data_IF_160641426837
#
_entry.id   IF_160641426837
#
_cell.length_a   1.000
_cell.length_b   1.000
_cell.length_c   1.000
_cell.angle_alpha   90.00
_cell.angle_beta   90.00
_cell.angle_gamma   90.00
#
_symmetry.space_group_name_H-M   'P 1'
#
loop_
_entity.id
_entity.type
_entity.pdbx_description
1 polymer ?
#
# COMPACT_ATOMS: atom_id res chain seq x y z
N UNK A 1 11.62 11.60 21.11
CA UNK A 1 11.54 10.89 19.68
C UNK A 1 13.20 10.75 19.36
N UNK A 2 13.59 10.19 18.88
CA UNK A 2 15.13 9.25 18.93
C UNK A 2 15.57 10.35 17.52
N UNK A 3 16.64 10.92 17.55
CA UNK A 3 16.78 12.43 16.36
C UNK A 3 16.57 11.69 15.24
N UNK A 4 17.03 9.81 15.14
CA UNK A 4 16.73 8.78 14.13
C UNK A 4 15.64 9.21 13.20
N UNK A 5 14.24 9.21 13.77
CA UNK A 5 12.91 9.67 13.80
C UNK A 5 13.73 11.03 12.69
N UNK A 6 14.06 12.09 13.06
CA UNK A 6 13.80 13.52 12.12
C UNK A 6 14.66 13.19 10.77
N UNK A 7 15.61 12.18 10.74
CA UNK A 7 16.80 11.84 9.61
C UNK A 7 15.66 11.52 8.69
N UNK A 8 14.46 10.00 9.29
CA UNK A 8 13.54 10.05 8.26
C UNK A 8 13.14 10.73 7.45
N UNK A 9 12.49 12.02 8.29
CA UNK A 9 11.74 12.87 7.81
C UNK A 9 12.43 14.43 7.47
N UNK A 10 13.37 14.05 6.55
CA UNK A 10 14.28 15.44 6.36
C UNK A 10 13.40 15.95 4.94
N UNK A 11 12.71 16.57 5.14
CA UNK A 11 11.82 17.87 4.45
C UNK A 11 12.54 18.41 2.78
N UNK A 12 13.80 18.32 3.38
CA UNK A 12 14.54 18.74 1.96
C UNK A 12 14.77 17.77 0.72
N UNK A 13 14.96 16.47 0.95
CA UNK A 13 15.02 15.24 0.15
C UNK A 13 13.37 14.60 -0.10
N UNK A 14 12.67 14.58 0.57
CA UNK A 14 11.93 12.80 0.60
C UNK A 14 10.43 13.36 0.65
N UNK A 15 9.71 13.63 -0.62
CA UNK A 15 8.21 12.66 -0.81
C UNK A 15 6.83 13.18 -0.14
N UNK A 16 6.18 14.05 -0.82
CA UNK A 16 4.91 14.80 -0.28
C UNK A 16 3.87 13.84 -0.76
N UNK A 17 3.31 13.57 0.04
CA UNK A 17 1.70 13.21 -0.03
C UNK A 17 0.91 14.15 -0.82
N UNK A 18 0.86 14.00 -2.50
CA UNK A 18 0.38 14.80 -3.03
C UNK A 18 -1.58 15.10 -3.83
N UNK A 19 -1.97 13.75 -3.02
CA UNK A 19 -3.43 13.95 -2.68
C UNK A 19 -3.49 13.71 -1.19
N UNK A 20 -4.01 15.00 -1.05
CA UNK A 20 -5.04 15.33 0.23
C UNK A 20 -6.89 14.93 0.07
N UNK A 21 -7.33 13.85 0.58
CA UNK A 21 -8.88 14.04 0.52
C UNK A 21 -8.85 15.57 1.45
N UNK A 22 -10.03 16.43 0.07
CA UNK A 22 -10.53 17.77 0.35
C UNK A 22 -10.88 18.18 1.39
N UNK A 23 -10.99 18.79 2.04
CA UNK A 23 -11.97 18.97 3.54
C UNK A 23 -13.51 19.23 2.74
N UNK A 24 -14.35 18.86 3.17
CA UNK A 24 -16.38 19.13 2.69
C UNK A 24 -16.30 18.00 2.13
N UNK A 25 -15.80 16.79 1.34
CA UNK A 25 -15.96 15.86 0.65
C UNK A 25 -16.76 14.83 1.14
N UNK A 26 -17.14 14.08 0.50
CA UNK A 26 -17.69 12.71 1.39
C UNK A 26 -16.55 11.59 1.46
N UNK A 27 -15.20 11.41 0.61
CA UNK A 27 -14.24 10.79 0.56
C UNK A 27 -13.02 11.51 1.78
N UNK A 28 -13.26 12.59 2.15
CA UNK A 28 -12.65 13.52 3.26
C UNK A 28 -13.31 12.80 4.68
N UNK A 29 -14.51 12.43 4.68
CA UNK A 29 -15.18 12.32 5.58
C UNK A 29 -15.07 10.59 5.96
N UNK A 30 -15.21 10.09 4.89
CA UNK A 30 -14.96 8.50 5.04
C UNK A 30 -13.41 8.32 5.36
N UNK A 31 -12.45 9.21 5.33
CA UNK A 31 -11.30 8.96 5.67
C UNK A 31 -10.87 9.38 6.98
N UNK A 32 -11.85 10.22 7.50
CA UNK A 32 -11.87 10.84 8.53
C UNK A 32 -12.21 9.79 9.62
N UNK A 33 -13.29 9.25 8.88
CA UNK A 33 -13.91 8.25 10.13
C UNK A 33 -13.00 6.51 9.92
N UNK A 34 -12.59 6.39 8.94
CA UNK A 34 -11.78 5.49 9.13
C UNK A 34 -10.53 5.99 9.97
N UNK A 35 -9.75 6.81 9.72
CA UNK A 35 -8.85 6.81 10.76
C UNK A 35 -9.02 7.11 12.41
N UNK A 36 -10.35 7.51 12.45
CA UNK A 36 -10.70 7.90 13.96
C UNK A 36 -11.12 6.33 14.57
N UNK A 37 -11.88 5.53 13.52
CA UNK A 37 -12.06 4.00 13.99
C UNK A 37 -10.34 3.05 14.31
N UNK A 38 -9.49 3.80 13.61
CA UNK A 38 -8.10 3.17 14.21
C UNK A 38 -7.59 3.53 15.05
N UNK A 39 -7.88 5.28 15.42
CA UNK A 39 -7.15 6.10 17.25
C UNK A 39 -7.97 5.60 17.98
N UNK A 40 -9.22 5.13 17.90
CA UNK A 40 -9.92 4.53 18.93
C UNK A 40 -9.70 3.15 19.54
N UNK A 41 -8.99 2.41 18.67
CA UNK A 41 -8.39 1.26 19.52
C UNK A 41 -9.59 -0.05 19.14
N UNK A 42 -10.43 0.24 18.04
CA UNK A 42 -11.29 -0.57 17.51
C UNK A 42 -10.30 -1.62 17.17
N UNK A 43 -11.46 -2.70 17.08
CA UNK A 43 -10.51 -4.11 16.41
C UNK A 43 -10.92 -3.67 14.73
N UNK A 44 -9.75 -3.94 13.84
CA UNK A 44 -8.92 -3.66 12.56
C UNK A 44 -10.05 -4.43 11.87
N UNK A 45 -11.05 -5.70 12.01
CA UNK A 45 -11.49 -6.16 11.24
C UNK A 45 -12.76 -5.40 11.45
N UNK A 46 -13.67 -5.32 12.45
CA UNK A 46 -14.13 -3.57 12.60
C UNK A 46 -14.55 -2.56 11.94
N UNK A 47 -13.04 -1.89 11.93
CA UNK A 47 -12.58 -0.73 11.38
C UNK A 47 -12.62 -0.90 9.93
N UNK A 48 -12.23 -2.29 8.99
CA UNK A 48 -12.63 -2.08 7.55
C UNK A 48 -13.97 -2.21 7.53
N UNK A 49 -14.51 -2.54 7.63
CA UNK A 49 -16.60 -2.71 7.39
C UNK A 49 -16.87 -1.32 6.79
N UNK A 50 -17.56 -1.67 5.57
CA UNK A 50 -18.26 -0.54 4.89
C UNK A 50 -19.34 0.14 6.00
N UNK A 51 -18.88 1.59 6.16
CA UNK A 51 -19.99 1.99 6.67
C UNK A 51 -21.60 1.99 6.29
N UNK A 52 -22.31 1.72 7.02
CA UNK A 52 -23.74 1.86 6.63
C UNK A 52 -24.21 2.93 5.73
N UNK A 53 -25.14 2.93 4.53
CA UNK A 53 -25.19 4.03 3.55
C UNK A 53 -24.59 4.37 2.71
N UNK A 54 -22.81 3.70 3.31
CA UNK A 54 -21.28 4.65 2.29
C UNK A 54 -21.42 3.70 0.82
N UNK A 55 -20.96 4.34 -0.08
CA UNK A 55 -20.83 3.67 -1.78
C UNK A 55 -19.58 2.39 -1.13
N UNK A 56 -19.66 1.51 -1.73
CA UNK A 56 -18.32 0.72 -1.90
C UNK A 56 -17.18 1.34 -2.50
N UNK A 57 -17.55 1.55 -3.77
CA UNK A 57 -16.25 2.39 -4.77
C UNK A 57 -15.71 3.76 -3.80
N UNK A 58 -16.48 4.17 -3.03
CA UNK A 58 -15.78 6.04 -2.69
C UNK A 58 -15.13 4.84 -1.18
N UNK A 59 -15.67 3.76 -0.79
CA UNK A 59 -14.65 3.23 0.69
C UNK A 59 -13.22 2.53 0.37
N UNK A 60 -13.38 1.60 -1.02
CA UNK A 60 -11.97 1.22 -1.42
C UNK A 60 -11.16 2.38 -2.32
N UNK A 61 -11.76 3.43 -2.88
CA UNK A 61 -10.69 4.27 -3.12
C UNK A 61 -10.14 5.16 -2.25
N UNK A 62 -10.83 5.44 -0.90
CA UNK A 62 -10.32 5.61 0.36
C UNK A 62 -9.00 5.32 0.49
N UNK A 63 -9.25 3.97 1.17
CA UNK A 63 -8.00 2.80 1.47
C UNK A 63 -7.08 2.61 0.81
N UNK A 64 -7.10 2.36 -1.00
CA UNK A 64 -6.46 2.60 -1.48
C UNK A 64 -5.60 3.77 -1.78
N UNK A 65 -6.33 4.63 -1.98
CA UNK A 65 -5.22 6.15 -1.18
C UNK A 65 -4.13 6.02 -0.10
N UNK A 66 -5.04 5.68 1.05
CA UNK A 66 -4.18 5.49 2.48
C UNK A 66 -3.97 4.73 2.42
N UNK A 67 -3.65 3.27 1.83
CA UNK A 67 -2.12 2.42 1.96
C UNK A 67 -1.08 2.82 0.86
N UNK A 68 -1.58 3.22 -0.05
CA UNK A 68 0.13 3.79 -1.17
C UNK A 68 0.01 4.73 -0.09
N UNK A 69 -0.53 5.92 0.04
CA UNK A 69 0.95 6.72 1.13
C UNK A 69 1.49 6.09 2.51
N UNK A 70 0.70 5.29 2.97
CA UNK A 70 1.28 4.44 4.19
C UNK A 70 2.14 3.59 3.66
N UNK A 71 2.50 2.74 2.93
CA UNK A 71 3.46 1.48 2.20
C UNK A 71 4.46 2.89 1.93
N UNK A 72 3.98 3.84 0.92
CA UNK A 72 4.73 4.17 0.09
C UNK A 72 6.20 4.90 1.68
N UNK A 73 5.11 4.84 2.62
CA UNK A 73 6.19 5.73 3.86
C UNK A 73 6.69 5.00 4.29
N UNK A 74 6.78 3.74 4.31
CA UNK A 74 7.43 2.29 4.70
C UNK A 74 8.47 1.86 3.76
N UNK A 75 7.98 1.50 2.63
CA UNK A 75 9.31 1.52 1.76
C UNK A 75 10.80 2.81 1.46
N UNK A 76 10.15 4.02 2.15
CA UNK A 76 11.01 5.01 2.40
C UNK A 76 12.18 4.90 3.27
N UNK A 77 11.82 4.11 4.48
CA UNK A 77 12.59 4.18 5.53
C UNK A 77 13.30 2.96 5.41
N UNK A 78 13.16 1.90 3.94
CA UNK A 78 14.59 0.87 3.91
C UNK A 78 15.09 1.09 2.65
N UNK A 79 14.68 2.21 1.44
CA UNK A 79 15.16 2.44 0.44
C UNK A 79 16.76 2.87 0.43
N UNK A 80 17.21 2.99 0.91
CA UNK A 80 18.24 3.67 1.42
C UNK A 80 19.71 1.93 1.50
N UNK A 81 18.86 0.90 1.85
CA UNK A 81 19.57 -0.02 1.79
C UNK A 81 18.74 -1.34 1.04
N UNK A 82 17.91 -0.94 0.51
CA UNK A 82 17.41 -1.79 -0.86
C UNK A 82 18.15 -1.31 -2.25
N UNK A 83 19.14 -1.63 -2.96
CA UNK A 83 19.79 -1.65 -3.67
C UNK A 83 19.93 -2.67 -4.98
N UNK A 84 20.48 -2.15 -5.78
CA UNK A 84 20.95 -3.56 -7.10
C UNK A 84 21.73 -4.53 -7.05
N UNK A 85 22.33 -4.08 -5.73
CA UNK A 85 23.68 -5.10 -5.10
C UNK A 85 22.71 -5.96 -4.00
N UNK A 86 22.09 -5.37 -2.95
CA UNK A 86 21.63 -6.21 -2.14
C UNK A 86 20.14 -6.82 -2.40
N UNK A 87 19.38 -6.32 -3.25
CA UNK A 87 18.45 -6.98 -4.08
C UNK A 87 18.52 -7.01 -5.60
N UNK A 88 19.22 -7.64 -6.21
CA UNK A 88 19.27 -7.44 -7.39
C UNK A 88 18.42 -8.09 -8.26
N UNK A 89 16.92 -8.77 -8.13
CA UNK A 89 16.05 -9.27 -8.11
C UNK A 89 14.78 -8.79 -6.88
N UNK A 90 13.82 -8.20 -7.70
CA UNK A 90 12.64 -8.09 -6.74
C UNK A 90 11.74 -9.39 -6.85
N UNK A 91 11.62 -9.93 -5.25
CA UNK A 91 11.37 -10.96 -5.08
C UNK A 91 10.99 -11.15 -3.56
N UNK A 92 9.59 -12.39 -3.06
CA UNK A 92 9.58 -12.59 -2.18
C UNK A 92 10.26 -14.03 -1.06
N UNK A 93 11.52 -13.53 -1.22
CA UNK A 93 12.29 -14.93 -0.83
C UNK A 93 12.53 -15.61 -1.79
N UNK A 94 13.32 -16.84 -1.96
CA UNK A 94 13.70 -18.28 -2.98
C UNK A 94 12.47 -18.37 -3.76
N UNK A 95 11.27 -18.68 -3.47
CA UNK A 95 10.32 -19.30 -4.03
C UNK A 95 9.21 -18.22 -4.51
N UNK A 96 9.60 -16.99 -4.78
CA UNK A 96 8.65 -16.18 -5.52
C UNK A 96 9.47 -15.19 -6.07
N UNK A 97 9.68 -14.64 -7.39
CA UNK A 97 10.29 -13.75 -8.26
C UNK A 97 8.80 -13.13 -8.69
N UNK A 98 9.07 -11.57 -8.57
CA UNK A 98 8.19 -10.68 -9.55
C UNK A 98 8.64 -9.98 -10.63
N UNK A 99 8.13 -10.17 -11.46
CA UNK A 99 8.51 -9.60 -13.13
C UNK A 99 7.10 -8.26 -13.22
N UNK A 100 8.19 -6.79 -13.89
CA UNK A 100 7.37 -5.91 -14.32
C UNK A 100 7.46 -5.92 -15.71
N UNK A 101 5.73 -5.31 -16.04
CA UNK A 101 5.48 -5.56 -17.27
C UNK A 101 4.38 -4.28 -17.51
N UNK A 102 4.67 -2.99 -18.45
CA UNK A 102 3.95 -2.18 -18.96
C UNK A 102 3.69 -2.08 -20.45
N UNK A 103 3.02 -1.46 -20.84
CA UNK A 103 2.38 -1.00 -21.52
C UNK A 103 3.58 -0.41 -22.68
N UNK A 104 4.73 0.31 -22.10
CA UNK A 104 5.39 1.37 -22.61
C UNK A 104 6.54 0.84 -23.00
N UNK A 105 7.49 0.35 -21.76
CA UNK A 105 8.65 0.29 -21.83
C UNK A 105 9.39 -1.02 -21.66
N UNK A 106 8.53 -2.30 -20.86
CA UNK A 106 8.41 -3.09 -20.26
C UNK A 106 7.24 -3.74 -21.34
N UNK A 107 7.30 -4.17 -22.41
CA UNK A 107 6.51 -5.19 -23.08
C UNK A 107 6.35 -6.51 -22.63
N UNK A 108 7.04 -7.30 -21.84
CA UNK A 108 6.83 -8.54 -21.54
C UNK A 108 7.29 -8.64 -19.93
N UNK A 109 7.40 -9.39 -19.07
CA UNK A 109 7.45 -9.53 -17.71
C UNK A 109 9.09 -9.58 -17.81
N UNK A 110 9.51 -8.29 -17.40
CA UNK A 110 11.02 -8.21 -17.06
C UNK A 110 11.30 -8.74 -15.66
N UNK A 111 12.39 -9.25 -15.31
CA UNK A 111 12.94 -9.74 -14.25
C UNK A 111 13.40 -7.91 -14.10
N UNK A 112 13.81 -7.74 -12.86
CA UNK A 112 14.18 -5.91 -12.69
C UNK A 112 14.96 -6.31 -11.04
N UNK A 113 15.56 -5.36 -10.64
CA UNK A 113 15.94 -5.08 -9.25
C UNK A 113 15.00 -4.27 -8.27
N UNK A 114 14.72 -5.15 -7.03
CA UNK A 114 13.66 -4.67 -6.60
C UNK A 114 13.49 -3.04 -6.42
N UNK A 115 15.29 -2.42 -5.82
CA UNK A 115 14.76 -0.60 -6.17
C UNK A 115 14.01 -0.18 -7.30
N UNK A 116 14.52 -0.87 -8.51
CA UNK A 116 14.04 -0.38 -9.84
C UNK A 116 12.82 -0.80 -9.99
N UNK A 117 12.34 -2.28 -9.56
CA UNK A 117 10.65 -2.62 -9.88
C UNK A 117 9.65 -1.67 -8.51
N UNK A 118 10.66 -1.10 -7.19
CA UNK A 118 9.09 -0.34 -6.51
C UNK A 118 9.23 1.11 -6.66
N UNK A 119 10.39 1.33 -7.72
CA UNK A 119 10.03 3.12 -8.24
C UNK A 119 9.16 2.93 -9.33
N UNK A 120 9.55 1.84 -10.43
CA UNK A 120 8.38 1.45 -11.18
C UNK A 120 6.84 1.79 -10.71
N UNK A 121 6.83 0.55 -9.57
CA UNK A 121 5.55 0.53 -9.14
C UNK A 121 4.68 1.67 -8.48
N UNK A 122 5.53 2.78 -7.69
CA UNK A 122 4.85 3.13 -6.93
C UNK A 122 4.41 4.30 -8.05
N UNK A 123 5.26 4.99 -8.96
CA UNK A 123 4.91 5.91 -10.34
C UNK A 123 3.59 5.49 -10.74
N UNK A 124 3.79 4.58 -10.76
CA UNK A 124 2.46 3.44 -11.86
C UNK A 124 1.10 3.83 -10.90
N UNK A 125 0.92 3.54 -9.32
CA UNK A 125 0.18 3.59 -8.76
C UNK A 125 0.01 5.11 -8.50
N UNK A 126 0.50 6.13 -8.49
CA UNK A 126 0.65 7.61 -7.98
C UNK A 126 -0.69 8.00 -9.43
N UNK A 127 0.60 7.55 -10.91
CA UNK A 127 -0.70 7.93 -11.70
C UNK A 127 -1.92 7.25 -11.92
N UNK A 128 -2.32 5.91 -11.56
CA UNK A 128 -3.60 5.47 -11.21
C UNK A 128 -4.70 6.41 -10.25
N UNK A 129 -3.96 6.55 -9.25
CA UNK A 129 -4.90 7.61 -8.28
C UNK A 129 -5.22 8.78 -8.77
N UNK A 130 -3.92 9.27 -9.48
CA UNK A 130 -4.67 10.66 -9.84
C UNK A 130 -4.91 11.05 -10.56
N UNK A 131 -5.37 9.93 -11.71
CA UNK A 131 -6.05 10.24 -12.73
C UNK A 131 -8.28 10.20 -12.96
N UNK A 132 -8.64 11.18 -12.71
CA UNK A 132 -10.06 11.71 -12.34
C UNK A 132 -10.93 10.48 -13.17
N UNK A 133 -10.56 9.84 -13.86
CA UNK A 133 -11.18 9.16 -14.56
C UNK A 133 -11.38 7.87 -14.08
N UNK A 134 -10.75 7.65 -13.15
CA UNK A 134 -10.50 6.57 -12.64
C UNK A 134 -10.81 6.45 -10.95
N UNK A 135 -10.23 7.44 -10.62
CA UNK A 135 -10.43 8.27 -9.28
C UNK A 135 -11.12 9.49 -9.22
N UNK A 136 -12.84 9.53 -9.56
CA UNK A 136 -13.52 10.66 -9.69
C UNK A 136 -13.21 12.00 -8.57
N UNK A 137 -12.76 13.08 -8.91
CA UNK A 137 -12.66 13.67 -7.37
C UNK A 137 -14.16 14.65 -6.57
N UNK A 138 -14.92 14.74 -8.00
CA UNK A 138 -16.29 15.27 -8.03
C UNK A 138 -17.63 14.70 -7.40
N UNK A 139 -18.28 15.18 -6.55
CA UNK A 139 -19.84 14.70 -5.94
C UNK A 139 -20.21 14.12 -7.16
N UNK A 140 -21.03 13.10 -7.03
CA UNK A 140 -22.05 12.78 -8.23
C UNK A 140 -21.16 12.27 -9.36
N UNK A 141 -20.21 12.03 -9.66
CA UNK A 141 -19.33 11.31 -10.61
C UNK A 141 -19.35 10.37 -10.49
N UNK A 142 -20.07 9.47 -11.25
CA UNK A 142 -19.62 7.56 -10.51
C UNK A 142 -18.62 7.44 -11.16
N UNK A 143 -17.90 6.26 -10.34
CA UNK A 143 -16.61 5.75 -11.03
C UNK A 143 -16.56 4.69 -12.16
N UNK A 144 -16.11 4.79 -13.03
CA UNK A 144 -15.52 4.00 -13.78
C UNK A 144 -16.45 2.26 -14.07
N UNK A 145 -16.65 1.32 -14.70
CA UNK A 145 -16.76 0.02 -14.78
C UNK A 145 -15.90 -0.31 -14.63
N UNK A 146 -15.00 -0.32 -14.36
CA UNK A 146 -13.39 -0.98 -14.46
C UNK A 146 -12.47 -0.20 -13.36
N UNK A 147 -13.29 0.53 -12.42
CA UNK A 147 -12.75 0.84 -11.43
C UNK A 147 -11.96 -0.53 -10.31
N UNK A 148 -13.18 -1.00 -10.11
CA UNK A 148 -12.89 -1.97 -8.77
C UNK A 148 -11.47 -3.24 -9.68
N UNK A 149 -11.65 -3.38 -10.90
CA UNK A 149 -10.58 -4.26 -11.34
C UNK A 149 -8.81 -3.46 -11.04
N UNK A 150 -9.09 -1.67 -11.29
CA UNK A 150 -7.53 -1.02 -10.93
C UNK A 150 -7.30 -1.32 -9.52
N UNK A 151 -7.99 -1.23 -8.75
CA UNK A 151 -8.27 -1.28 -7.58
C UNK A 151 -7.48 -2.31 -7.23
N UNK A 152 -7.96 -3.56 -7.68
CA UNK A 152 -7.31 -5.00 -7.14
C UNK A 152 -6.30 -5.08 -7.49
N UNK A 153 -5.90 -4.39 -8.78
CA UNK A 153 -4.27 -4.69 -9.40
C UNK A 153 -3.82 -3.52 -8.76
N UNK A 154 -3.88 -2.71 -7.88
CA UNK A 154 -3.23 -1.61 -7.19
C UNK A 154 -2.93 -2.71 -5.91
N UNK A 155 -3.91 -2.86 -5.14
CA UNK A 155 -3.48 -3.83 -3.73
C UNK A 155 -3.24 -4.69 -4.31
N UNK A 156 -2.80 -5.77 -4.93
CA UNK A 156 -2.19 -7.05 -5.46
C UNK A 156 -0.70 -6.46 -5.90
N UNK A 157 -0.39 -5.46 -5.92
CA UNK A 157 0.83 -4.65 -6.37
C UNK A 157 1.71 -4.35 -4.69
N UNK A 158 0.93 -3.45 -4.77
CA UNK A 158 1.07 -2.71 -3.35
C UNK A 158 1.58 -3.91 -2.17
N UNK A 159 0.74 -5.16 -2.04
CA UNK A 159 1.02 -6.33 -1.66
C UNK A 159 2.66 -7.17 -1.17
N UNK A 160 2.98 -6.80 -2.50
CA UNK A 160 4.72 -7.33 -2.92
C UNK A 160 5.38 -6.22 -1.95
N UNK A 161 5.08 -5.09 -1.87
CA UNK A 161 6.03 -4.28 -1.32
C UNK A 161 6.51 -4.88 0.12
N UNK A 162 4.74 -5.47 0.65
CA UNK A 162 4.79 -5.87 2.46
C UNK A 162 5.87 -7.05 2.68
N UNK A 163 5.57 -8.22 1.23
CA UNK A 163 6.58 -9.36 0.80
C UNK A 163 7.93 -8.72 1.06
N UNK A 164 8.35 -8.03 0.21
CA UNK A 164 9.93 -7.81 -0.07
C UNK A 164 10.64 -7.00 1.62
N UNK A 165 9.67 -6.37 2.16
CA UNK A 165 10.01 -5.65 2.98
C UNK A 165 10.16 -6.17 4.31
N UNK A 166 9.18 -7.91 4.62
CA UNK A 166 9.03 -8.64 5.78
C UNK A 166 10.18 -9.43 5.40
N UNK A 167 10.42 -9.42 4.19
CA UNK A 167 11.16 -10.99 3.64
C UNK A 167 12.85 -10.34 3.62
N UNK A 168 13.18 -9.21 3.33
CA UNK A 168 14.59 -8.83 2.82
C UNK A 168 15.13 -7.48 3.78
N UNK A 169 14.14 -7.13 4.53
CA UNK A 169 14.34 -5.44 5.35
C UNK A 169 13.88 -5.65 6.74
N UNK A 170 13.37 -6.54 7.58
CA UNK A 170 12.51 -6.59 8.53
C UNK A 170 13.18 -6.13 9.72
N UNK A 171 15.04 -6.58 9.62
CA UNK A 171 15.83 -6.29 10.04
C UNK A 171 15.92 -4.95 10.63
N UNK A 172 16.33 -4.31 9.67
CA UNK A 172 16.37 -3.09 9.32
C UNK A 172 14.87 -2.01 10.37
N UNK A 173 13.85 -2.49 9.36
CA UNK A 173 12.54 -2.35 10.41
C UNK A 173 12.58 -2.43 11.57
N UNK A 174 13.26 -3.26 12.08
CA UNK A 174 12.63 -3.31 13.61
C UNK A 174 14.06 -2.82 14.61
N UNK A 175 15.43 -2.67 13.70
CA UNK A 175 16.58 -1.81 14.82
C UNK A 175 16.11 -0.33 14.08
N UNK A 176 15.28 0.20 13.54
CA UNK A 176 14.57 1.33 13.73
C UNK A 176 13.49 1.61 14.41
N UNK A 177 12.84 0.80 15.47
CA UNK A 177 11.87 0.38 15.75
C UNK A 177 10.34 0.41 15.50
N UNK A 178 10.54 0.40 13.81
CA UNK A 178 9.09 1.00 13.05
C UNK A 178 8.30 -0.55 12.96
N UNK A 179 8.68 -1.72 13.30
CA UNK A 179 7.85 -3.20 13.35
C UNK A 179 6.47 -2.67 13.33
N UNK A 180 6.08 -2.05 15.07
CA UNK A 180 4.70 -2.17 15.42
C UNK A 180 3.96 -1.37 14.41
N UNK A 181 4.09 -0.29 13.32
CA UNK A 181 3.53 0.52 12.96
C UNK A 181 3.84 -0.52 11.15
N UNK A 182 4.74 -1.29 10.81
CA UNK A 182 4.39 -1.81 9.73
C UNK A 182 3.44 -3.26 10.17
N UNK A 183 3.44 -3.45 11.07
CA UNK A 183 2.49 -4.67 11.62
C UNK A 183 0.55 -4.14 11.62
N UNK A 184 0.72 -3.03 12.19
CA UNK A 184 -0.39 -2.98 11.82
C UNK A 184 -0.89 -2.25 10.39
N UNK A 185 0.28 -1.49 9.57
CA UNK A 185 -0.10 -1.33 8.56
C UNK A 185 -0.67 -2.34 7.64
N UNK A 186 0.21 -3.84 7.71
CA UNK A 186 -0.02 -4.62 6.94
C UNK A 186 -1.71 -5.53 7.65
N UNK A 187 -1.44 -5.46 8.93
CA UNK A 187 -3.04 -6.15 9.34
C UNK A 187 -4.36 -5.32 8.68
N UNK A 188 -4.24 -4.29 8.88
CA UNK A 188 -5.13 -3.30 8.40
C UNK A 188 -5.15 -3.43 6.71
N UNK A 189 -4.47 -3.50 6.24
CA UNK A 189 -4.28 -3.98 4.64
C UNK A 189 -4.86 -5.24 4.39
N UNK A 190 -4.17 -6.33 5.29
CA UNK A 190 -4.82 -7.88 5.07
C UNK A 190 -6.23 -7.83 5.35
N UNK A 191 -6.96 -7.77 6.76
CA UNK A 191 -8.39 -7.29 6.69
C UNK A 191 -9.39 -6.66 5.48
N UNK A 192 -9.05 -5.37 5.48
CA UNK A 192 -9.17 -4.93 4.23
C UNK A 192 -9.60 -5.74 2.61
N UNK A 193 -8.69 -6.04 2.20
CA UNK A 193 -8.73 -6.68 1.02
C UNK A 193 -9.12 -7.97 0.71
N UNK A 194 -9.04 -8.56 2.32
CA UNK A 194 -10.10 -10.13 2.71
C UNK A 194 -11.31 -10.07 2.34
N UNK A 195 -11.72 -8.98 3.13
CA UNK A 195 -13.03 -8.24 3.56
C UNK A 195 -13.66 -8.20 2.51
N UNK A 196 -13.04 -7.46 1.36
CA UNK A 196 -13.64 -7.19 -0.05
C UNK A 196 -13.01 -7.94 -1.55
N UNK A 197 -12.69 -9.18 -1.04
CA UNK A 197 -11.94 -10.16 -1.78
C UNK A 197 -11.14 -9.21 -3.05
N UNK A 198 -10.28 -8.21 -3.03
CA UNK A 198 -9.48 -7.24 -3.24
C UNK A 198 -8.49 -7.73 -3.88
N UNK A 199 -7.89 -8.93 -3.36
CA UNK A 199 -6.46 -9.51 -3.77
C UNK A 199 -7.03 -11.13 -3.59
N UNK A 200 -6.23 -12.31 -4.57
CA UNK A 200 -6.41 -13.57 -4.79
C UNK A 200 -5.83 -14.46 -3.79
N UNK A 201 -6.49 -15.18 -3.17
CA UNK A 201 -5.42 -15.78 -1.92
C UNK A 201 -4.43 -16.23 -2.15
N UNK A 202 -4.15 -17.03 -3.45
CA UNK A 202 -2.80 -17.22 -3.94
C UNK A 202 -1.90 -16.17 -3.78
N UNK A 203 -1.68 -15.18 -4.33
CA UNK A 203 -0.99 -13.94 -4.13
C UNK A 203 -0.49 -13.52 -2.68
N UNK A 204 -1.48 -13.76 -1.68
CA UNK A 204 -1.01 -13.84 -0.30
C UNK A 204 -0.34 -14.47 0.20
N UNK A 205 -0.15 -16.23 -0.33
CA UNK A 205 0.73 -17.18 0.12
C UNK A 205 2.26 -16.48 0.72
N UNK A 206 2.67 -16.06 0.10
CA UNK A 206 4.10 -15.31 0.38
C UNK A 206 4.30 -15.07 1.97
N UNK A 207 3.19 -14.19 2.87
CA UNK A 207 3.47 -13.97 4.21
C UNK A 207 2.77 -15.08 5.07
N UNK A 208 1.60 -16.20 3.97
CA UNK A 208 0.44 -16.95 4.98
C UNK A 208 1.43 -17.24 6.70
N UNK A 209 2.03 -17.81 6.79
CA UNK A 209 2.76 -18.26 8.18
C UNK A 209 2.74 -16.85 9.26
N UNK A 210 3.06 -15.94 8.30
CA UNK A 210 3.33 -14.56 8.83
C UNK A 210 2.07 -13.94 9.52
N UNK A 211 1.08 -13.97 8.22
CA UNK A 211 -0.63 -13.65 9.04
C UNK A 211 -1.04 -14.22 9.83
N UNK A 212 -0.49 -15.34 9.37
CA UNK A 212 -1.37 -16.88 10.95
C UNK A 212 -1.04 -16.53 11.59
N UNK A 213 0.55 -15.70 12.36
CA UNK A 213 0.78 -15.43 13.51
C UNK A 213 0.79 -13.84 14.24
N UNK A 214 0.24 -13.20 13.18
CA UNK A 214 -0.59 -11.89 13.20
C UNK A 214 -1.71 -11.08 13.31
N UNK A 215 -2.49 -12.19 12.85
CA UNK A 215 -4.23 -12.03 12.32
C UNK A 215 -4.63 -12.86 13.32
N UNK A 216 -4.44 -14.01 13.62
CA UNK A 216 -5.29 -14.95 14.44
C UNK A 216 -4.56 -15.52 15.54
#
# INVERSE_FOLDING_TARGET
MSMALKQVFNKDRTFRPKRKFEPGTQRFDLHKKAQASLNAGLDLKQAVQLPHGEGLNDWVAVHVVDFFNRINLIYGTISDSCTDQTCPVMSGGPKYEYRWQDEHKYKKPTALSAPKYMSLLMDWIEVQINNENIFPTNVGTPFPKTFMQVAKKILSRLFRVFVHVYIHHFDRVSQMGAEAHVNTCYKHFYYFVTEFNLTDHKELEPLKEMTSRMCH
#
